data_IF_068780995585
#
_entry.id   IF_068780995585
#
_cell.length_a   1.000
_cell.length_b   1.000
_cell.length_c   1.000
_cell.angle_alpha   90.00
_cell.angle_beta   90.00
_cell.angle_gamma   90.00
#
_symmetry.space_group_name_H-M   'P 1'
#
loop_
_entity.id
_entity.type
_entity.pdbx_description
1 polymer ?
#
# COMPACT_ATOMS: atom_id res chain seq x y z
N UNK A 1 0.76 14.51 -2.03
CA UNK A 1 -0.85 14.10 -1.78
C UNK A 1 -0.89 12.73 -2.73
N UNK A 2 -1.82 12.38 -2.45
CA UNK A 2 -1.87 11.09 -3.56
C UNK A 2 -1.75 12.12 -4.47
N UNK A 3 -1.18 10.85 -5.83
CA UNK A 3 -0.75 10.58 -7.25
C UNK A 3 -1.61 9.51 -7.57
N UNK A 4 -1.50 9.69 -9.00
CA UNK A 4 -1.59 7.92 -9.61
C UNK A 4 -0.25 7.12 -9.53
N UNK A 5 0.81 7.69 -9.76
CA UNK A 5 2.27 7.13 -9.42
C UNK A 5 2.38 6.29 -7.99
N UNK A 6 2.14 7.13 -6.92
CA UNK A 6 1.87 6.40 -6.12
C UNK A 6 0.96 5.70 -5.24
N UNK A 7 -0.34 5.85 -5.60
CA UNK A 7 -1.46 4.89 -5.91
C UNK A 7 -1.04 3.42 -6.48
N UNK A 8 -1.10 3.57 -7.58
CA UNK A 8 -0.44 2.59 -8.10
C UNK A 8 0.90 1.51 -7.92
N UNK A 9 1.94 2.22 -6.77
CA UNK A 9 2.85 1.55 -5.81
C UNK A 9 2.35 0.71 -5.36
N UNK A 10 1.21 1.73 -3.92
CA UNK A 10 0.43 1.51 -3.00
C UNK A 10 -0.10 0.18 -3.03
N UNK A 11 -0.45 0.33 -4.27
CA UNK A 11 -1.51 -1.11 -5.26
C UNK A 11 -0.31 -2.17 -5.40
N UNK A 12 0.74 -2.62 -5.94
CA UNK A 12 1.86 -3.10 -5.98
C UNK A 12 2.17 -4.26 -4.30
N UNK A 13 2.41 -3.07 -3.85
CA UNK A 13 3.05 -3.21 -2.65
C UNK A 13 1.78 -4.36 -1.87
N UNK A 14 0.74 -3.73 -1.85
CA UNK A 14 -0.34 -3.74 -0.92
C UNK A 14 -0.88 -5.26 -1.81
N UNK A 15 -0.66 -5.78 -2.59
CA UNK A 15 -0.91 -7.05 -3.46
C UNK A 15 0.15 -8.03 -2.69
N UNK A 16 1.03 -7.83 -2.93
CA UNK A 16 2.76 -8.79 -2.34
C UNK A 16 2.71 -8.78 -0.93
N UNK A 17 2.02 -7.50 -0.21
CA UNK A 17 1.06 -8.07 1.49
C UNK A 17 0.47 -9.24 1.72
N UNK A 18 -1.00 -9.20 1.04
CA UNK A 18 -1.70 -9.89 0.77
C UNK A 18 -1.30 -11.42 0.74
N UNK A 19 -0.47 -11.43 -0.32
CA UNK A 19 -0.15 -12.94 -0.43
C UNK A 19 0.97 -13.52 0.22
N UNK A 20 1.49 -13.07 1.45
CA UNK A 20 2.15 -13.41 2.55
C UNK A 20 1.73 -14.65 3.26
N UNK A 21 2.37 -15.85 3.50
CA UNK A 21 1.70 -16.81 4.44
C UNK A 21 1.20 -16.16 5.96
N UNK A 22 -0.33 -16.71 6.44
CA UNK A 22 -0.34 -16.74 7.54
C UNK A 22 -1.44 -15.54 7.94
N UNK A 23 -1.85 -14.58 6.88
CA UNK A 23 -2.26 -13.71 7.10
C UNK A 23 -3.68 -13.68 6.10
N UNK A 24 -4.44 -13.00 7.00
CA UNK A 24 -5.80 -12.91 6.13
C UNK A 24 -5.95 -11.16 5.83
N UNK A 25 -6.30 -10.73 5.08
CA UNK A 25 -6.98 -9.25 4.79
C UNK A 25 -7.85 -8.73 5.63
N UNK A 26 -7.60 -7.94 6.26
CA UNK A 26 -8.70 -7.22 6.92
C UNK A 26 -9.16 -5.91 6.51
N UNK A 27 -8.87 -5.33 5.81
CA UNK A 27 -8.51 -3.91 4.94
C UNK A 27 -9.15 -4.72 3.58
N UNK A 28 -9.93 -5.99 3.43
CA UNK A 28 -10.41 -6.03 2.12
C UNK A 28 -11.47 -5.37 2.03
N UNK A 29 -12.19 -4.39 1.00
CA UNK A 29 -13.09 -3.29 0.70
C UNK A 29 -12.90 -1.72 1.66
N UNK A 30 -11.91 -1.60 1.95
CA UNK A 30 -11.11 -0.21 2.34
C UNK A 30 -9.63 -0.04 2.16
N UNK A 31 -8.52 -1.17 1.47
CA UNK A 31 -7.95 -0.59 1.21
C UNK A 31 -7.52 0.34 0.32
N UNK A 32 -8.16 0.36 -1.02
CA UNK A 32 -8.20 1.59 -2.01
C UNK A 32 -8.98 3.44 -1.05
N UNK A 33 -9.43 2.94 -0.52
CA UNK A 33 -10.17 4.19 0.32
C UNK A 33 -8.88 4.58 1.35
N UNK A 34 -8.22 4.16 2.28
CA UNK A 34 -6.91 4.84 3.25
C UNK A 34 -5.71 3.37 2.47
N UNK A 35 -5.30 3.36 1.81
CA UNK A 35 -4.66 2.73 0.71
C UNK A 35 -2.83 2.70 2.43
N UNK A 36 -2.53 3.49 2.48
CA UNK A 36 -1.29 3.89 3.76
C UNK A 36 -1.22 3.19 4.70
N UNK A 37 -2.38 3.52 5.17
CA UNK A 37 -2.60 3.27 6.78
C UNK A 37 -2.81 1.21 6.30
N UNK A 38 -3.47 1.03 5.37
CA UNK A 38 -3.42 -0.58 5.10
C UNK A 38 -2.24 -0.85 5.25
N UNK A 39 -1.34 -0.52 4.38
CA UNK A 39 -0.22 -1.14 3.89
C UNK A 39 0.82 -0.88 5.28
N UNK A 40 0.92 0.24 5.89
CA UNK A 40 1.77 0.31 7.37
C UNK A 40 1.45 -0.66 8.07
N UNK A 41 0.14 -1.04 8.51
CA UNK A 41 -0.86 -1.60 9.39
C UNK A 41 -0.37 -3.51 8.81
N UNK A 42 -0.17 -3.48 7.64
CA UNK A 42 0.04 -4.99 6.94
C UNK A 42 1.62 -5.58 6.97
N UNK A 43 2.46 -4.41 6.67
CA UNK A 43 3.56 -4.24 6.95
C UNK A 43 4.31 -4.95 8.81
N UNK A 44 3.24 -3.80 9.67
CA UNK A 44 4.17 -4.19 10.98
C UNK A 44 3.79 -5.85 11.53
N UNK A 45 2.33 -6.04 10.69
CA UNK A 45 2.13 -7.64 11.12
C UNK A 45 3.07 -8.77 10.80
N UNK A 46 3.33 -8.46 9.21
CA UNK A 46 3.69 -9.48 8.41
C UNK A 46 5.23 -9.46 8.20
N UNK A 47 5.83 -8.25 8.63
CA UNK A 47 7.63 -8.50 8.99
C UNK A 47 8.08 -9.38 8.79
N UNK A 48 7.94 -10.53 9.47
CA UNK A 48 8.98 -11.50 9.87
C UNK A 48 8.96 -12.37 8.49
N UNK A 49 8.00 -11.80 7.67
CA UNK A 49 7.68 -12.71 6.33
C UNK A 49 7.97 -12.06 4.73
N UNK A 50 8.44 -10.97 4.96
CA UNK A 50 8.55 -9.71 3.96
C UNK A 50 10.00 -10.44 3.57
N UNK A 51 10.41 -10.39 2.00
CA UNK A 51 11.39 -10.98 1.26
C UNK A 51 12.07 -9.52 1.01
N UNK A 52 13.15 -9.35 0.62
CA UNK A 52 14.75 -8.49 0.38
C UNK A 52 13.70 -7.71 -1.01
N UNK A 53 12.89 -8.30 -1.59
CA UNK A 53 12.77 -7.62 -2.88
C UNK A 53 11.49 -6.90 -2.47
N UNK A 54 10.50 -7.42 -1.90
CA UNK A 54 9.14 -6.68 -1.26
C UNK A 54 9.75 -5.72 -0.08
N UNK A 55 10.80 -5.69 0.91
CA UNK A 55 11.23 -4.88 1.35
C UNK A 55 11.70 -3.37 0.08
N UNK A 56 12.52 -4.08 -0.34
CA UNK A 56 13.13 -2.75 -1.64
C UNK A 56 11.75 -2.15 -2.25
N UNK A 57 10.44 -2.76 -2.57
CA UNK A 57 9.46 -1.65 -2.85
C UNK A 57 9.21 -0.84 -1.95
N UNK A 58 8.63 -1.87 -0.81
CA UNK A 58 8.41 -0.99 0.18
C UNK A 58 8.98 0.77 0.20
N UNK A 59 10.46 0.36 0.80
CA UNK A 59 11.71 1.48 0.37
C UNK A 59 11.65 2.27 -0.38
N UNK A 60 11.45 1.83 -1.99
CA UNK A 60 10.40 2.90 -3.02
C UNK A 60 9.55 3.38 -2.74
N UNK A 61 8.36 3.23 -2.52
CA UNK A 61 7.19 3.60 -1.64
C UNK A 61 7.37 4.55 -1.35
N UNK A 62 8.20 4.78 0.05
CA UNK A 62 8.22 5.28 1.28
C UNK A 62 9.32 6.75 0.97
N UNK A 63 10.37 6.52 -0.07
CA UNK A 63 10.88 7.47 -0.78
C UNK A 63 10.28 8.58 -2.06
N UNK A 64 8.92 8.14 -2.12
CA UNK A 64 8.04 8.88 -2.96
C UNK A 64 7.26 9.58 -2.38
N UNK A 65 7.20 9.79 -1.02
CA UNK A 65 6.18 10.05 0.34
C UNK A 65 7.64 11.08 0.72
N UNK A 66 7.33 12.80 0.91
CA UNK A 66 7.61 13.22 2.52
C UNK A 66 7.00 12.29 3.22
N UNK A 67 8.00 12.63 4.57
CA UNK A 67 7.48 12.19 6.06
C UNK A 67 6.48 12.85 6.86
N UNK A 68 5.92 14.21 6.16
CA UNK A 68 5.14 14.81 7.03
C UNK A 68 4.04 14.75 6.24
N UNK A 69 3.89 14.08 4.86
CA UNK A 69 2.99 13.62 3.82
C UNK A 69 2.46 12.67 4.53
N UNK A 70 3.36 11.17 5.04
CA UNK A 70 3.09 10.06 5.33
C UNK A 70 1.86 10.27 6.50
N UNK A 71 2.30 10.94 6.89
CA UNK A 71 1.33 10.92 8.75
C UNK A 71 -0.02 11.43 8.35
N UNK A 72 -0.34 12.39 7.31
CA UNK A 72 -1.37 12.60 6.79
C UNK A 72 -2.39 11.38 5.73
N UNK A 73 -2.05 11.16 4.71
CA UNK A 73 -1.79 9.81 4.37
C UNK A 73 -2.51 8.92 4.74
N UNK A 74 -1.76 8.39 5.65
CA UNK A 74 -2.09 7.31 7.01
C UNK A 74 -4.00 7.99 7.13
N UNK A 75 -4.07 9.06 7.38
CA UNK A 75 -5.53 9.58 7.76
C UNK A 75 -6.65 10.14 6.88
N UNK A 76 -6.00 10.50 5.80
CA UNK A 76 -6.65 11.37 4.63
C UNK A 76 -7.15 9.82 3.77
N UNK A 77 -8.26 9.67 3.30
CA UNK A 77 -9.25 9.35 2.48
C UNK A 77 -8.43 9.49 1.20
N UNK A 78 -8.18 8.59 -0.24
CA UNK A 78 -8.12 8.52 -1.51
C UNK A 78 -9.08 9.38 -2.18
N UNK A 79 -9.21 10.40 -2.92
CA UNK A 79 -10.41 10.69 -3.77
C UNK A 79 -11.02 9.64 -4.67
N UNK A 80 -12.23 9.73 -4.59
CA UNK A 80 -13.06 8.39 -5.70
C UNK A 80 -12.49 8.67 -6.87
N UNK A 81 -12.07 9.61 -7.90
CA UNK A 81 -11.12 9.72 -8.90
C UNK A 81 -10.36 9.02 -8.94
N UNK A 82 -9.66 8.73 -7.68
CA UNK A 82 -7.92 8.11 -7.92
C UNK A 82 -7.94 6.74 -7.45
N UNK A 83 -9.27 6.16 -7.03
CA UNK A 83 -9.18 4.89 -6.56
C UNK A 83 -8.83 4.05 -7.32
N UNK A 84 -9.27 3.79 -8.68
CA UNK A 84 -9.03 2.71 -9.70
C UNK A 84 -7.34 2.79 -9.61
N UNK A 85 -6.39 3.84 -9.41
CA UNK A 85 -5.04 3.59 -9.58
C UNK A 85 -4.54 3.08 -9.02
N UNK A 86 -4.79 2.60 -7.49
CA UNK A 86 -4.60 1.75 -6.63
C UNK A 86 -5.11 0.33 -7.40
N UNK A 87 -5.97 -0.39 -7.68
CA UNK A 87 -6.77 -1.06 -8.45
C UNK A 87 -6.06 -1.63 -9.25
N UNK A 88 -5.32 -0.74 -10.19
CA UNK A 88 -4.34 -0.85 -11.44
C UNK A 88 -2.88 -1.22 -10.94
N UNK A 89 -2.74 -0.80 -9.92
CA UNK A 89 -1.18 -1.13 -9.56
C UNK A 89 -1.03 -2.57 -8.45
N UNK A 90 -2.53 -2.85 -7.45
CA UNK A 90 -2.65 -4.53 -7.25
C UNK A 90 -2.82 -5.05 -8.41
N UNK A 91 -3.41 -5.02 -9.47
CA UNK A 91 -3.68 -6.02 -10.49
C UNK A 91 -2.17 -6.31 -11.16
N UNK A 92 -1.32 -5.87 -10.74
CA UNK A 92 0.12 -6.16 -11.47
C UNK A 92 1.12 -7.33 -10.80
N UNK A 93 0.52 -7.41 -9.81
CA UNK A 93 0.78 -8.72 -9.05
C UNK A 93 -0.11 -9.74 -8.85
N UNK A 94 -1.49 -9.63 -9.14
CA UNK A 94 -2.13 -10.97 -8.59
C UNK A 94 -2.52 -11.66 -9.99
#
# INVERSE_FOLDING_TARGET
MYTVENLEAMGSVYAQLTQLKGFNDPFQGQCDMFPMRSITTMINRTMPYISDELNREIGELMDMLDVDEMDVLIKKPVPMELRMSFWKGYNKKV
#
